data_IF_612916543874
#
_entry.id   IF_612916543874
#
_cell.length_a   1.000
_cell.length_b   1.000
_cell.length_c   1.000
_cell.angle_alpha   90.00
_cell.angle_beta   90.00
_cell.angle_gamma   90.00
#
_symmetry.space_group_name_H-M   'P 1'
#
loop_
_entity.id
_entity.type
_entity.pdbx_description
1 polymer ?
#
# COMPACT_ATOMS: atom_id res chain seq x y z
N UNK A 1 -31.16 31.89 23.08
CA UNK A 1 -29.69 31.61 22.53
C UNK A 1 -29.70 29.90 21.89
N UNK A 2 -29.66 29.91 20.77
CA UNK A 2 -30.00 28.61 19.87
C UNK A 2 -28.41 27.93 19.99
N UNK A 3 -28.24 26.93 21.13
CA UNK A 3 -26.86 26.15 20.81
C UNK A 3 -27.23 25.34 19.63
N UNK A 4 -26.66 25.45 18.55
CA UNK A 4 -26.03 24.74 17.23
C UNK A 4 -25.31 23.57 17.78
N UNK A 5 -26.03 22.11 17.73
CA UNK A 5 -25.37 20.92 17.52
C UNK A 5 -24.76 21.15 16.70
N UNK A 6 -22.96 20.90 16.41
CA UNK A 6 -21.90 20.36 15.86
C UNK A 6 -22.59 18.89 15.16
N UNK A 7 -23.45 19.24 14.35
CA UNK A 7 -23.28 17.35 13.50
C UNK A 7 -21.56 17.56 13.39
N UNK A 8 -21.11 16.41 13.94
CA UNK A 8 -19.88 15.31 13.10
C UNK A 8 -21.13 14.38 12.46
N UNK A 9 -21.30 14.77 11.50
CA UNK A 9 -21.64 13.70 10.63
C UNK A 9 -20.47 12.91 10.36
N UNK A 10 -20.72 11.71 10.56
CA UNK A 10 -19.72 10.53 10.73
C UNK A 10 -19.07 10.63 8.74
N UNK A 11 -17.58 11.22 9.13
CA UNK A 11 -17.18 10.59 8.02
C UNK A 11 -16.72 9.29 7.83
N UNK A 12 -17.58 8.78 7.25
CA UNK A 12 -17.09 7.00 6.83
C UNK A 12 -16.32 6.80 6.77
N UNK A 13 -14.97 6.20 6.75
CA UNK A 13 -13.40 5.88 6.63
C UNK A 13 -13.68 4.98 5.58
N UNK A 14 -12.59 5.71 4.28
CA UNK A 14 -12.93 4.70 3.07
C UNK A 14 -12.88 3.52 2.77
N UNK A 15 -13.75 2.88 2.53
CA UNK A 15 -13.30 1.31 2.62
C UNK A 15 -12.38 0.54 1.97
N UNK A 16 -11.80 -0.23 2.72
CA UNK A 16 -10.96 -0.79 2.03
C UNK A 16 -11.14 -1.17 0.34
N UNK A 17 -10.35 -1.04 -0.78
CA UNK A 17 -10.49 -1.79 -1.69
C UNK A 17 -10.62 -3.60 -1.67
N UNK A 18 -11.59 -4.07 -2.40
CA UNK A 18 -11.55 -5.36 -1.75
C UNK A 18 -10.68 -5.89 -3.10
N UNK A 19 -9.78 -5.38 -3.70
CA UNK A 19 -8.28 -6.19 -4.55
C UNK A 19 -7.63 -6.58 -3.68
N UNK A 20 -7.44 -7.78 -4.46
CA UNK A 20 -6.08 -8.12 -3.61
C UNK A 20 -4.50 -7.20 -4.29
N UNK A 21 -4.79 -6.20 -5.07
CA UNK A 21 -3.36 -5.25 -5.30
C UNK A 21 -3.73 -4.15 -5.16
N UNK A 22 -2.79 -3.41 -4.26
CA UNK A 22 -2.57 -2.29 -3.86
C UNK A 22 -1.55 -1.24 -4.62
N UNK A 23 -1.67 -0.29 -5.38
CA UNK A 23 -0.39 -0.35 -6.14
C UNK A 23 -0.38 1.34 -5.86
N UNK A 24 0.89 2.01 -6.03
CA UNK A 24 1.24 3.25 -5.98
C UNK A 24 2.06 3.54 -7.42
N UNK A 25 1.57 4.81 -8.20
CA UNK A 25 2.74 5.03 -9.93
C UNK A 25 3.21 6.20 -9.32
N UNK A 26 4.03 6.12 -10.54
CA UNK A 26 5.41 7.17 -10.57
C UNK A 26 5.37 7.64 -11.76
N UNK A 27 5.48 8.93 -12.10
CA UNK A 27 5.78 9.15 -13.28
C UNK A 27 7.14 9.25 -13.73
N UNK A 28 7.25 8.42 -15.02
CA UNK A 28 8.45 7.95 -15.42
C UNK A 28 8.27 8.70 -17.12
N UNK A 29 9.37 9.40 -17.58
CA UNK A 29 10.22 9.98 -18.68
C UNK A 29 10.71 8.74 -19.44
N UNK A 30 10.30 7.86 -20.49
CA UNK A 30 10.90 7.17 -21.53
C UNK A 30 11.68 8.06 -22.44
N UNK A 31 12.94 7.53 -23.26
CA UNK A 31 13.62 8.20 -24.06
C UNK A 31 12.59 8.60 -25.25
N UNK A 32 12.30 9.27 -26.06
CA UNK A 32 11.42 9.64 -27.00
C UNK A 32 10.07 9.39 -26.81
N UNK A 33 9.64 9.18 -25.97
CA UNK A 33 8.26 8.90 -25.86
C UNK A 33 7.45 10.21 -24.63
N UNK A 34 6.18 10.62 -24.35
CA UNK A 34 5.02 11.17 -23.65
C UNK A 34 5.95 10.60 -22.15
N UNK A 35 5.51 11.52 -21.41
CA UNK A 35 4.94 11.18 -20.09
C UNK A 35 4.35 9.97 -19.60
N UNK A 36 4.63 8.99 -18.72
CA UNK A 36 3.94 8.01 -18.50
C UNK A 36 4.13 7.90 -16.88
N UNK A 37 3.06 6.87 -16.59
CA UNK A 37 3.26 6.38 -15.27
C UNK A 37 3.32 4.91 -15.43
N UNK A 38 4.06 4.78 -14.19
CA UNK A 38 4.86 3.10 -14.57
C UNK A 38 4.66 3.16 -12.74
N UNK A 39 4.84 1.59 -12.06
CA UNK A 39 4.28 1.30 -10.33
C UNK A 39 5.54 1.51 -9.82
N UNK A 40 5.20 2.00 -9.19
CA UNK A 40 6.51 2.44 -7.65
C UNK A 40 6.93 1.49 -6.83
N UNK A 41 5.51 0.98 -6.25
CA UNK A 41 5.57 0.13 -5.08
C UNK A 41 3.95 -0.69 -4.92
N UNK A 42 3.77 -2.04 -5.38
CA UNK A 42 2.49 -2.84 -4.82
C UNK A 42 2.80 -3.50 -3.47
N UNK A 43 1.40 -3.65 -2.81
CA UNK A 43 1.30 -4.57 -2.10
C UNK A 43 0.51 -5.76 -2.66
N UNK A 44 0.65 -7.18 -2.15
CA UNK A 44 -0.58 -7.76 -2.57
C UNK A 44 -0.88 -8.61 -1.29
N UNK A 45 -2.40 -8.80 -1.37
CA UNK A 45 -2.50 -9.24 0.04
C UNK A 45 -3.76 -10.64 -0.39
N UNK A 46 -3.41 -11.95 -0.58
CA UNK A 46 -4.38 -13.19 -1.01
C UNK A 46 -4.77 -13.87 0.02
N UNK A 47 -5.99 -14.73 0.36
CA UNK A 47 -6.61 -15.46 1.20
C UNK A 47 -5.89 -17.27 0.89
N UNK A 48 -5.72 -17.67 1.67
CA UNK A 48 -5.09 -18.62 1.53
C UNK A 48 -5.10 -19.77 3.15
N UNK A 49 -6.12 -20.91 2.97
CA UNK A 49 -6.48 -21.86 3.86
C UNK A 49 -6.97 -21.20 4.90
N UNK A 50 -7.74 -20.30 4.63
CA UNK A 50 -8.52 -19.27 5.94
C UNK A 50 -7.60 -18.05 6.45
N UNK A 51 -6.22 -18.16 6.19
CA UNK A 51 -5.35 -16.92 5.90
C UNK A 51 -5.20 -16.23 5.43
N UNK A 52 -4.87 -14.88 5.51
CA UNK A 52 -4.16 -14.00 4.60
C UNK A 52 -2.35 -14.02 4.21
N UNK A 53 -1.89 -14.18 3.22
CA UNK A 53 -0.15 -13.98 3.00
C UNK A 53 -0.73 -12.65 2.01
N UNK A 54 0.66 -12.08 2.40
CA UNK A 54 1.15 -10.62 1.58
C UNK A 54 2.35 -11.16 1.11
N UNK A 55 2.64 -10.14 0.08
CA UNK A 55 3.92 -9.24 -1.11
C UNK A 55 4.01 -8.25 -0.69
N UNK A 56 5.53 -7.58 -0.84
CA UNK A 56 5.35 -5.80 -1.09
C UNK A 56 6.60 -6.16 -2.89
N UNK A 57 6.30 -5.23 -2.87
CA UNK A 57 7.33 -5.00 -4.36
C UNK A 57 7.53 -3.52 -4.83
N UNK A 58 8.98 -3.13 -4.90
CA UNK A 58 8.69 -2.01 -5.42
C UNK A 58 9.96 -1.82 -6.57
N UNK A 59 9.80 -0.52 -7.33
CA UNK A 59 10.36 -0.12 -8.91
C UNK A 59 10.86 1.12 -8.96
N UNK A 60 11.85 1.64 -8.19
CA UNK A 60 12.56 2.80 -8.11
C UNK A 60 13.16 3.26 -9.48
N UNK A 61 12.94 4.97 -9.46
CA UNK A 61 13.58 5.55 -10.39
C UNK A 61 15.32 5.32 -10.51
N UNK A 62 15.44 5.04 -9.47
CA UNK A 62 17.15 4.41 -9.58
C UNK A 62 17.83 3.35 -9.57
N UNK A 63 17.00 2.72 -10.28
CA UNK A 63 17.20 1.55 -10.93
C UNK A 63 17.32 0.12 -9.53
N UNK A 64 17.03 0.38 -8.41
CA UNK A 64 16.18 -0.14 -7.21
C UNK A 64 14.98 -1.12 -7.85
N UNK A 65 15.03 -2.20 -7.56
CA UNK A 65 13.74 -3.35 -8.12
C UNK A 65 13.63 -4.23 -6.90
N UNK A 66 13.14 -4.86 -5.76
CA UNK A 66 12.55 -5.96 -5.41
C UNK A 66 10.85 -6.20 -5.10
N UNK A 67 11.16 -7.55 -4.78
CA UNK A 67 9.83 -7.76 -4.88
C UNK A 67 9.87 -9.94 -4.72
N UNK A 68 8.52 -9.89 -4.19
CA UNK A 68 8.10 -11.86 -4.80
C UNK A 68 6.85 -11.59 -4.98
N UNK A 69 5.86 -12.44 -5.09
CA UNK A 69 4.85 -13.28 -5.28
C UNK A 69 4.52 -14.10 -3.97
N UNK A 70 3.09 -13.60 -3.13
CA UNK A 70 2.99 -14.57 -2.49
C UNK A 70 2.64 -15.95 -2.43
N UNK A 71 3.34 -16.32 -1.20
CA UNK A 71 3.29 -18.06 -1.08
C UNK A 71 3.67 -18.54 -0.23
N UNK A 72 3.10 -19.81 -0.04
CA UNK A 72 3.18 -20.12 1.62
C UNK A 72 4.33 -20.30 2.15
N UNK A 73 5.25 -20.99 1.40
CA UNK A 73 6.97 -21.09 1.41
C UNK A 73 7.69 -19.53 2.05
N UNK A 74 6.55 -18.58 1.95
CA UNK A 74 7.62 -17.50 2.80
C UNK A 74 7.34 -17.32 4.40
N UNK A 75 6.20 -18.37 4.57
CA UNK A 75 6.00 -17.81 6.22
C UNK A 75 4.96 -16.57 6.47
N UNK A 76 4.39 -16.31 5.43
CA UNK A 76 4.08 -14.76 6.19
C UNK A 76 2.08 -14.97 5.77
N UNK A 77 1.78 -15.14 7.01
CA UNK A 77 0.41 -15.11 7.24
C UNK A 77 -0.16 -14.57 8.56
N UNK A 78 -1.60 -14.00 8.11
CA UNK A 78 -2.41 -13.05 9.10
C UNK A 78 -3.62 -13.72 9.05
N UNK A 79 -4.49 -13.71 10.13
CA UNK A 79 -5.48 -13.91 10.65
C UNK A 79 -6.80 -13.64 9.31
N UNK A 80 -6.30 -11.92 9.27
CA UNK A 80 -7.02 -11.04 8.92
C UNK A 80 -7.15 -10.41 7.82
N UNK A 81 -7.58 -10.07 6.49
CA UNK A 81 -7.16 -8.99 5.69
C UNK A 81 -6.70 -7.76 6.27
N UNK A 82 -7.08 -7.01 7.12
CA UNK A 82 -6.48 -6.16 7.41
C UNK A 82 -5.12 -5.90 8.39
N UNK A 83 -4.77 -7.11 8.88
CA UNK A 83 -3.90 -7.57 9.28
C UNK A 83 -2.46 -7.76 8.70
N UNK A 84 -3.30 -8.67 7.16
CA UNK A 84 -2.09 -9.10 6.32
C UNK A 84 -1.40 -7.61 6.05
N UNK A 85 -2.82 -6.59 5.65
CA UNK A 85 -1.94 -4.99 5.06
C UNK A 85 -1.37 -4.09 6.05
N UNK A 86 -1.54 -4.38 7.00
CA UNK A 86 -0.76 -4.08 8.07
C UNK A 86 0.90 -4.63 8.20
N UNK A 87 0.94 -5.38 8.18
CA UNK A 87 1.94 -6.54 7.94
C UNK A 87 2.82 -5.82 6.82
N UNK A 88 1.97 -5.74 5.59
CA UNK A 88 2.90 -5.78 4.27
C UNK A 88 3.28 -4.37 4.55
N UNK A 89 2.08 -2.96 4.88
CA UNK A 89 3.06 -1.75 5.29
C UNK A 89 4.18 -1.73 5.97
N UNK A 90 4.44 -2.61 7.00
CA UNK A 90 5.42 -2.42 8.06
C UNK A 90 7.12 -3.29 7.24
N UNK A 91 6.53 -3.99 6.20
CA UNK A 91 7.46 -4.59 5.06
C UNK A 91 7.63 -3.80 4.29
N UNK A 92 6.97 -2.78 3.76
CA UNK A 92 7.09 -2.20 2.55
C UNK A 92 8.09 -0.72 3.47
N UNK A 93 7.89 -0.49 4.67
CA UNK A 93 8.99 0.72 5.29
C UNK A 93 10.17 0.08 5.92
N UNK A 94 10.33 -1.32 5.77
CA UNK A 94 11.41 -1.56 6.06
C UNK A 94 12.61 -1.64 4.48
N UNK A 95 11.52 -1.50 3.57
CA UNK A 95 12.63 -1.45 2.97
C UNK A 95 12.79 0.33 1.62
N UNK A 96 11.55 1.01 2.45
CA UNK A 96 11.87 2.33 1.64
C UNK A 96 13.55 3.10 1.70
N UNK A 97 13.87 2.65 2.23
CA UNK A 97 15.64 3.10 2.23
C UNK A 97 15.85 2.89 0.77
N UNK A 98 15.54 1.89 0.49
CA UNK A 98 16.03 1.52 -1.30
C UNK A 98 15.70 2.63 -2.29
N UNK A 99 14.83 3.25 -1.74
CA UNK A 99 13.73 4.38 -2.91
C UNK A 99 14.92 5.72 -3.00
N UNK A 100 14.39 6.89 -3.65
CA UNK A 100 14.71 8.01 -3.77
C UNK A 100 14.03 8.65 -2.92
N UNK A 101 14.63 10.13 -2.53
CA UNK A 101 13.61 10.69 -1.39
C UNK A 101 12.18 11.20 -1.64
N UNK A 102 11.89 11.44 -3.13
CA UNK A 102 11.21 11.90 -3.28
C UNK A 102 9.93 10.48 -3.19
N UNK A 103 10.60 9.53 -4.16
CA UNK A 103 9.66 8.23 -4.27
C UNK A 103 9.38 8.17 -2.57
N UNK A 104 10.11 8.33 -0.95
CA UNK A 104 9.53 7.48 -0.06
C UNK A 104 9.22 8.54 0.65
N UNK A 105 8.91 9.60 0.03
CA UNK A 105 7.74 10.89 0.71
C UNK A 105 6.63 10.11 -0.12
N UNK A 106 5.93 9.99 -0.99
CA UNK A 106 5.02 9.36 -2.28
C UNK A 106 4.76 7.85 -1.76
N UNK A 107 5.45 7.16 -1.53
CA UNK A 107 4.61 5.74 -0.70
C UNK A 107 4.53 6.00 0.38
N UNK A 108 5.42 6.62 1.58
CA UNK A 108 4.65 6.95 2.67
C UNK A 108 2.98 7.82 3.11
N UNK A 109 3.17 8.56 2.00
CA UNK A 109 1.54 9.02 1.84
C UNK A 109 0.73 8.51 1.53
N UNK A 110 0.93 7.04 1.05
CA UNK A 110 0.34 6.57 -0.03
C UNK A 110 -0.35 4.90 1.25
N UNK A 111 1.27 4.65 1.88
CA UNK A 111 0.75 4.07 3.32
C UNK A 111 0.06 4.48 3.91
N UNK A 112 0.05 5.79 4.73
CA UNK A 112 -0.86 6.74 5.13
C UNK A 112 -2.28 6.15 4.66
N UNK A 113 -2.41 6.33 3.60
CA UNK A 113 -3.80 6.53 3.29
C UNK A 113 -4.42 4.72 3.24
N UNK A 114 -3.63 3.70 2.93
CA UNK A 114 -3.82 2.58 2.87
C UNK A 114 -4.29 2.42 4.70
N UNK A 115 -3.42 2.12 5.06
CA UNK A 115 -3.35 2.42 6.98
C UNK A 115 -4.92 2.71 8.08
N UNK A 116 -5.10 4.11 6.86
CA UNK A 116 -5.84 4.65 7.41
C UNK A 116 -7.48 3.83 7.01
N UNK A 117 -7.64 3.30 5.96
CA UNK A 117 -8.18 2.52 5.23
C UNK A 117 -8.37 1.43 6.30
N UNK A 118 -7.68 0.48 6.43
CA UNK A 118 -7.79 -0.89 7.22
C UNK A 118 -7.78 -0.87 8.22
N UNK A 119 -7.77 0.41 9.75
CA UNK A 119 -8.10 0.71 10.68
C UNK A 119 -9.46 0.86 11.09
N UNK A 120 -10.20 0.64 10.16
CA UNK A 120 -11.61 1.07 10.16
C UNK A 120 -12.55 -0.38 9.57
N UNK A 121 -12.04 -1.84 9.71
CA UNK A 121 -12.21 -2.37 9.47
C UNK A 121 -12.49 -4.14 10.70
#
# INVERSE_FOLDING_TARGET
MRTAAIQLEMFAPPALPQQSVLTVMRPHRWAHMPMSEVELAEITVEAYEGRWMWSVWICSRNGASQGYKPFPKWGKFADSRPEAIIKAADEMRDILHRLTADEQVRVTEWLGNILSMAQYH
#
